data_IF_562069706239
#
_entry.id   IF_562069706239
#
_cell.length_a   1.000
_cell.length_b   1.000
_cell.length_c   1.000
_cell.angle_alpha   90.00
_cell.angle_beta   90.00
_cell.angle_gamma   90.00
#
_symmetry.space_group_name_H-M   'P 1'
#
loop_
_entity.id
_entity.type
_entity.pdbx_description
1 polymer ?
#
# COMPACT_ATOMS: atom_id res chain seq x y z
N UNK A 1 16.38 11.14 -54.77
CA UNK A 1 18.44 10.70 -55.09
C UNK A 1 19.21 10.40 -53.99
N UNK A 2 19.79 9.19 -54.17
CA UNK A 2 20.93 9.20 -53.05
C UNK A 2 20.51 8.76 -51.69
N UNK A 3 20.31 7.68 -51.06
CA UNK A 3 20.56 6.00 -50.89
C UNK A 3 22.18 5.70 -51.17
N UNK A 4 22.49 5.49 -50.19
CA UNK A 4 23.34 4.22 -49.78
C UNK A 4 23.52 4.40 -47.93
N UNK A 5 23.23 2.90 -47.38
CA UNK A 5 24.19 1.95 -47.07
C UNK A 5 24.64 1.49 -46.18
N UNK A 6 24.32 1.10 -45.27
CA UNK A 6 24.86 -0.28 -44.74
C UNK A 6 26.66 -0.88 -45.11
N UNK A 7 26.41 -1.12 -43.57
CA UNK A 7 27.89 -2.14 -43.14
C UNK A 7 27.89 -2.23 -41.74
N UNK A 8 26.88 -3.68 -41.74
CA UNK A 8 27.42 -4.92 -40.45
C UNK A 8 28.71 -4.86 -40.46
N UNK A 9 29.29 -5.63 -39.26
CA UNK A 9 30.33 -6.50 -39.06
C UNK A 9 30.79 -6.56 -37.87
N UNK A 10 30.84 -7.54 -36.82
CA UNK A 10 30.65 -9.19 -37.27
C UNK A 10 31.49 -9.95 -36.21
N UNK A 11 30.54 -10.86 -35.43
CA UNK A 11 30.69 -12.10 -34.96
C UNK A 11 32.07 -12.31 -34.14
N UNK A 12 32.59 -12.88 -33.05
CA UNK A 12 33.24 -14.14 -32.75
C UNK A 12 33.01 -14.27 -31.08
N UNK A 13 31.95 -15.67 -30.67
CA UNK A 13 32.50 -17.01 -30.89
C UNK A 13 33.66 -16.97 -30.21
N UNK A 14 32.93 -17.94 -28.82
CA UNK A 14 34.10 -18.24 -27.55
C UNK A 14 33.21 -18.46 -26.73
N UNK A 15 32.90 -19.77 -26.41
CA UNK A 15 33.11 -21.46 -26.34
C UNK A 15 34.22 -21.53 -25.49
N UNK A 16 33.87 -22.47 -23.96
CA UNK A 16 34.25 -23.19 -23.21
C UNK A 16 33.80 -23.54 -21.80
N UNK A 17 33.07 -24.78 -21.75
CA UNK A 17 33.61 -26.23 -21.98
C UNK A 17 33.76 -26.64 -20.31
N UNK A 18 32.51 -27.55 -20.06
CA UNK A 18 33.14 -28.54 -18.92
C UNK A 18 32.82 -28.43 -17.75
N UNK A 19 32.54 -29.04 -16.58
CA UNK A 19 32.11 -30.37 -17.23
C UNK A 19 31.41 -31.27 -15.97
N UNK A 20 30.68 -31.80 -15.66
CA UNK A 20 30.64 -33.60 -15.10
C UNK A 20 30.58 -33.73 -13.41
N UNK A 21 29.81 -34.32 -12.97
CA UNK A 21 30.06 -35.47 -12.32
C UNK A 21 28.55 -35.77 -11.94
N UNK A 22 27.74 -36.71 -12.60
CA UNK A 22 27.28 -37.71 -12.09
C UNK A 22 27.64 -38.78 -10.86
N UNK A 23 26.81 -39.48 -10.30
CA UNK A 23 26.69 -40.32 -9.75
C UNK A 23 25.01 -40.68 -8.94
N UNK A 24 23.95 -41.05 -9.47
CA UNK A 24 23.44 -42.66 -9.54
C UNK A 24 24.39 -43.70 -8.34
N UNK A 25 23.24 -43.99 -7.78
CA UNK A 25 23.35 -45.35 -7.37
C UNK A 25 22.22 -45.64 -6.29
N UNK A 26 21.05 -46.00 -6.84
CA UNK A 26 20.51 -47.27 -7.16
C UNK A 26 20.71 -48.41 -5.70
N UNK A 27 19.84 -48.75 -5.69
CA UNK A 27 19.25 -50.24 -5.43
C UNK A 27 19.55 -51.43 -4.06
N UNK A 28 19.08 -52.15 -3.93
CA UNK A 28 18.48 -53.38 -3.83
C UNK A 28 17.61 -53.51 -2.47
N UNK A 29 16.59 -53.78 -2.51
CA UNK A 29 15.99 -55.30 -2.90
C UNK A 29 16.78 -56.65 -1.98
N UNK A 30 16.04 -57.15 -1.21
CA UNK A 30 15.65 -58.33 -1.09
C UNK A 30 15.40 -58.83 0.41
N UNK A 31 14.05 -59.05 0.64
CA UNK A 31 13.55 -60.42 0.43
C UNK A 31 14.29 -61.38 1.07
N UNK A 32 13.24 -61.79 1.86
CA UNK A 32 13.33 -63.43 2.48
C UNK A 32 13.16 -63.81 3.46
N UNK A 33 12.40 -64.35 4.09
CA UNK A 33 11.74 -65.76 4.34
C UNK A 33 11.77 -66.48 5.16
N UNK A 34 10.57 -67.05 6.19
CA UNK A 34 10.83 -67.53 7.24
C UNK A 34 11.74 -68.95 6.86
N UNK A 35 11.46 -69.98 7.89
CA UNK A 35 10.67 -70.59 8.59
C UNK A 35 10.74 -71.74 9.32
N UNK A 36 10.11 -72.07 10.05
CA UNK A 36 9.86 -73.23 10.42
C UNK A 36 10.18 -73.58 12.60
N UNK A 37 8.53 -74.15 12.64
CA UNK A 37 8.87 -75.57 12.96
C UNK A 37 9.46 -75.84 14.52
N UNK A 38 9.19 -76.69 14.95
CA UNK A 38 8.55 -77.66 15.39
C UNK A 38 8.63 -77.95 17.02
N UNK A 39 7.69 -78.44 16.96
CA UNK A 39 7.39 -80.02 17.87
C UNK A 39 8.12 -80.39 19.47
N UNK A 40 7.81 -80.73 20.01
CA UNK A 40 6.75 -82.13 20.55
C UNK A 40 6.61 -81.53 22.15
N UNK A 41 5.75 -82.15 22.85
CA UNK A 41 5.69 -83.93 22.63
C UNK A 41 5.51 -84.05 24.66
N UNK A 42 4.44 -84.77 24.78
CA UNK A 42 4.31 -85.89 25.60
C UNK A 42 4.91 -85.36 27.28
N UNK A 43 3.97 -86.35 27.99
CA UNK A 43 4.19 -86.47 29.28
C UNK A 43 2.74 -86.70 29.68
N UNK A 44 2.01 -87.82 29.75
CA UNK A 44 1.21 -88.82 30.24
C UNK A 44 1.76 -88.96 31.31
N UNK A 45 1.22 -89.38 32.38
CA UNK A 45 1.57 -90.32 33.62
C UNK A 45 0.16 -90.60 34.73
N UNK A 46 -0.78 -91.12 34.61
CA UNK A 46 -2.29 -92.23 34.91
C UNK A 46 -1.40 -92.04 36.58
N UNK A 47 -2.21 -92.91 37.40
CA UNK A 47 -2.11 -93.62 38.62
C UNK A 47 -2.86 -92.85 39.68
N UNK A 48 -3.35 -93.68 40.31
CA UNK A 48 -4.39 -94.53 40.67
C UNK A 48 -5.27 -94.27 41.86
N UNK A 49 -6.50 -95.14 41.55
CA UNK A 49 -7.74 -95.30 42.22
C UNK A 49 -7.54 -95.72 43.81
N UNK A 50 -8.31 -95.18 44.95
CA UNK A 50 -8.34 -95.66 45.93
C UNK A 50 -9.38 -95.23 46.60
N UNK A 51 -10.12 -96.58 46.41
CA UNK A 51 -11.94 -96.38 47.18
C UNK A 51 -12.09 -96.55 49.01
N UNK A 52 -12.49 -96.12 49.61
CA UNK A 52 -12.73 -96.67 50.73
C UNK A 52 -14.15 -96.00 50.88
N UNK A 53 -15.14 -96.65 51.28
CA UNK A 53 -16.48 -97.02 51.50
C UNK A 53 -17.45 -95.86 52.91
N UNK A 54 -18.74 -95.87 53.06
CA UNK A 54 -19.08 -94.80 53.76
C UNK A 54 -19.38 -94.74 55.58
N UNK A 55 -18.80 -94.19 56.05
CA UNK A 55 -19.87 -93.93 57.41
C UNK A 55 -21.27 -92.80 57.61
N UNK A 56 -22.06 -93.59 57.59
CA UNK A 56 -23.62 -92.61 57.82
C UNK A 56 -23.37 -92.18 59.66
N UNK A 57 -23.66 -91.14 59.50
CA UNK A 57 -24.32 -90.01 60.92
C UNK A 57 -25.11 -89.40 60.50
N UNK A 58 -26.45 -88.94 61.25
CA UNK A 58 -27.65 -88.82 61.20
C UNK A 58 -27.81 -87.30 60.62
N UNK A 59 -29.00 -87.58 60.02
CA UNK A 59 -29.51 -86.33 59.66
C UNK A 59 -29.96 -85.21 60.02
N UNK A 60 -30.50 -84.96 61.00
CA UNK A 60 -31.02 -83.95 61.44
C UNK A 60 -29.99 -82.80 61.64
N UNK A 61 -28.47 -82.97 62.27
CA UNK A 61 -27.62 -81.86 62.80
C UNK A 61 -26.93 -81.20 61.47
N UNK A 62 -27.41 -82.16 59.80
CA UNK A 62 -26.91 -81.73 58.51
C UNK A 62 -27.57 -80.31 58.24
N UNK A 63 -28.62 -80.49 58.44
CA UNK A 63 -29.76 -79.63 57.86
C UNK A 63 -29.22 -77.76 58.45
N UNK A 64 -28.90 -77.99 59.64
CA UNK A 64 -28.40 -76.80 60.60
C UNK A 64 -27.73 -75.95 59.77
N UNK A 65 -26.09 -77.26 59.61
CA UNK A 65 -24.87 -76.52 59.26
C UNK A 65 -24.81 -76.24 57.91
N UNK A 66 -25.98 -76.48 56.71
CA UNK A 66 -26.37 -76.38 55.70
C UNK A 66 -26.63 -74.71 55.75
N UNK A 67 -27.40 -74.87 56.47
CA UNK A 67 -28.10 -73.35 56.12
C UNK A 67 -27.41 -72.30 56.93
N UNK A 68 -26.70 -72.92 58.16
CA UNK A 68 -25.64 -72.14 58.70
C UNK A 68 -24.34 -71.64 57.56
N UNK A 69 -24.01 -72.38 56.95
CA UNK A 69 -23.06 -72.44 55.72
C UNK A 69 -23.58 -71.50 54.36
N UNK A 70 -25.01 -71.57 54.01
CA UNK A 70 -25.43 -70.70 52.90
C UNK A 70 -25.57 -69.50 53.21
N UNK A 71 -25.95 -69.24 54.83
CA UNK A 71 -26.09 -67.62 55.14
C UNK A 71 -25.20 -67.19 55.15
N UNK A 72 -23.71 -67.96 55.44
CA UNK A 72 -22.55 -67.23 55.38
C UNK A 72 -21.96 -67.02 53.96
N UNK A 73 -22.09 -67.90 53.26
CA UNK A 73 -21.84 -67.44 51.85
C UNK A 73 -22.50 -66.72 51.43
N UNK A 74 -24.03 -66.56 51.89
CA UNK A 74 -24.63 -65.35 51.08
C UNK A 74 -25.02 -64.05 51.96
N UNK A 75 -24.27 -63.89 52.97
CA UNK A 75 -23.44 -62.74 53.51
C UNK A 75 -22.13 -62.35 52.97
N UNK A 76 -21.34 -63.08 52.40
CA UNK A 76 -19.87 -63.08 52.46
C UNK A 76 -20.32 -62.40 50.96
N UNK A 77 -21.06 -63.00 49.68
CA UNK A 77 -21.53 -62.49 48.80
C UNK A 77 -21.80 -61.23 48.51
N UNK A 78 -22.77 -60.65 50.10
CA UNK A 78 -23.46 -60.07 49.73
C UNK A 78 -22.48 -59.00 50.39
N UNK A 79 -21.38 -58.80 51.04
CA UNK A 79 -20.53 -57.63 51.72
C UNK A 79 -19.34 -58.02 50.66
N UNK A 80 -18.79 -58.92 49.89
CA UNK A 80 -18.46 -58.57 48.48
C UNK A 80 -18.47 -58.47 47.42
N UNK A 81 -20.24 -58.14 47.35
CA UNK A 81 -20.48 -57.77 45.87
C UNK A 81 -21.36 -56.94 46.17
N UNK A 82 -22.17 -56.23 46.83
CA UNK A 82 -22.67 -55.23 47.05
C UNK A 82 -21.20 -53.94 47.12
N UNK A 83 -20.29 -53.61 47.73
CA UNK A 83 -19.43 -52.39 47.63
C UNK A 83 -18.45 -52.51 46.48
N UNK A 84 -18.45 -53.72 45.52
CA UNK A 84 -17.85 -53.77 44.33
C UNK A 84 -18.78 -53.05 43.28
N UNK A 85 -20.07 -53.66 43.86
CA UNK A 85 -21.16 -53.25 42.88
C UNK A 85 -21.39 -51.46 42.63
N UNK A 86 -21.45 -51.12 43.93
CA UNK A 86 -21.16 -49.61 44.38
C UNK A 86 -20.13 -48.49 43.52
N UNK A 87 -19.17 -49.40 44.16
CA UNK A 87 -17.90 -48.82 43.20
C UNK A 87 -17.66 -48.69 42.16
N UNK A 88 -18.85 -49.95 41.27
CA UNK A 88 -18.37 -49.61 39.73
C UNK A 88 -19.31 -48.26 39.43
N UNK A 89 -20.48 -48.26 40.03
CA UNK A 89 -21.31 -46.83 39.39
C UNK A 89 -20.59 -45.83 39.69
N UNK A 90 -20.25 -45.69 41.26
CA UNK A 90 -19.58 -44.36 40.91
C UNK A 90 -18.29 -43.94 39.76
N UNK A 91 -17.89 -45.15 39.85
CA UNK A 91 -16.47 -45.02 38.46
C UNK A 91 -17.03 -44.71 37.65
N UNK A 92 -18.25 -44.99 37.24
CA UNK A 92 -19.02 -44.72 35.32
C UNK A 92 -19.34 -43.24 35.48
N UNK A 93 -19.81 -42.84 36.99
CA UNK A 93 -19.83 -41.41 37.16
C UNK A 93 -18.79 -40.44 37.14
N UNK A 94 -17.85 -40.69 37.98
CA UNK A 94 -16.74 -40.28 37.93
C UNK A 94 -15.94 -40.38 36.39
N UNK A 95 -15.78 -40.97 35.67
CA UNK A 95 -15.44 -41.24 34.30
C UNK A 95 -15.68 -40.42 33.43
N UNK A 96 -17.48 -40.28 33.62
CA UNK A 96 -18.58 -39.44 32.52
C UNK A 96 -18.21 -37.68 32.72
N UNK A 97 -17.89 -37.80 34.60
CA UNK A 97 -17.62 -36.32 35.00
C UNK A 97 -16.25 -35.85 34.56
N UNK A 98 -15.21 -36.84 34.31
CA UNK A 98 -13.79 -36.60 34.15
C UNK A 98 -13.59 -36.80 32.52
N UNK A 99 -14.57 -37.05 31.58
CA UNK A 99 -14.73 -37.40 30.21
C UNK A 99 -15.11 -35.80 29.40
N UNK A 100 -15.61 -35.04 30.85
CA UNK A 100 -16.04 -33.65 30.08
C UNK A 100 -14.65 -32.90 29.98
N UNK A 101 -14.55 -32.34 28.51
CA UNK A 101 -13.19 -31.43 28.25
C UNK A 101 -13.60 -30.09 28.63
N UNK A 102 -12.31 -29.53 29.64
CA UNK A 102 -12.43 -28.15 30.02
C UNK A 102 -12.25 -27.15 29.24
N UNK A 103 -12.62 -25.74 28.57
CA UNK A 103 -12.52 -25.38 27.38
C UNK A 103 -12.15 -23.74 28.37
N UNK A 104 -11.49 -23.22 27.53
CA UNK A 104 -11.45 -21.77 28.05
C UNK A 104 -11.83 -20.54 26.56
N UNK A 105 -12.79 -19.84 27.12
CA UNK A 105 -13.68 -19.18 26.03
C UNK A 105 -13.31 -17.73 25.79
N UNK A 106 -13.38 -17.28 25.02
CA UNK A 106 -12.83 -16.16 24.01
C UNK A 106 -14.35 -15.36 23.24
N UNK A 107 -14.58 -14.27 23.39
CA UNK A 107 -15.62 -13.89 22.49
C UNK A 107 -14.71 -13.33 21.26
N UNK A 108 -15.36 -12.61 20.10
CA UNK A 108 -15.08 -12.11 19.12
C UNK A 108 -15.44 -10.60 19.14
N UNK A 109 -14.12 -10.37 18.84
CA UNK A 109 -13.81 -8.99 19.72
C UNK A 109 -14.04 -7.68 18.05
N UNK A 110 -14.52 -6.77 17.78
CA UNK A 110 -14.59 -5.98 16.83
C UNK A 110 -12.64 -5.46 17.10
N UNK A 111 -12.56 -5.21 15.57
CA UNK A 111 -10.90 -4.99 15.63
C UNK A 111 -11.04 -3.62 16.09
N UNK A 112 -10.47 -3.15 17.34
CA UNK A 112 -9.83 -2.12 18.25
C UNK A 112 -9.56 -0.87 17.27
N UNK A 113 -10.05 0.25 16.41
CA UNK A 113 -9.07 0.58 15.75
C UNK A 113 -8.62 0.77 14.58
N UNK A 114 -8.78 -0.11 13.45
CA UNK A 114 -8.33 -1.26 12.50
C UNK A 114 -6.85 -0.23 12.63
N UNK A 115 -5.73 -1.21 12.84
CA UNK A 115 -4.27 -0.56 12.46
C UNK A 115 -5.09 -0.13 11.10
N UNK A 116 -5.02 1.29 10.70
CA UNK A 116 -5.13 2.34 9.79
C UNK A 116 -4.13 1.95 8.46
N UNK A 117 -4.31 1.72 7.66
CA UNK A 117 -3.27 1.21 6.82
C UNK A 117 -1.97 2.34 6.81
N UNK A 118 -1.19 1.72 7.41
CA UNK A 118 -0.05 2.90 7.11
C UNK A 118 1.11 2.59 6.34
N UNK A 119 1.10 3.66 5.25
CA UNK A 119 2.20 3.58 4.21
C UNK A 119 2.87 4.67 4.07
N UNK A 120 4.49 4.28 3.87
CA UNK A 120 5.01 5.39 3.27
C UNK A 120 4.39 6.59 1.66
N UNK A 121 5.05 7.82 2.23
CA UNK A 121 4.18 8.90 1.37
C UNK A 121 5.30 9.79 0.80
N UNK A 122 5.29 10.44 0.05
CA UNK A 122 6.25 11.18 -0.24
C UNK A 122 5.62 12.78 -0.39
N UNK A 123 5.89 13.61 0.18
CA UNK A 123 5.79 14.90 0.22
C UNK A 123 6.25 15.42 -1.00
N UNK A 124 5.09 16.59 -1.61
CA UNK A 124 6.05 17.36 -2.61
C UNK A 124 5.28 19.06 -1.97
N UNK A 125 5.76 20.01 -2.89
CA UNK A 125 4.95 20.94 -2.55
C UNK A 125 3.68 21.36 -3.80
N UNK A 126 2.79 22.43 -3.49
CA UNK A 126 1.67 22.33 -3.67
C UNK A 126 1.80 22.81 -5.28
N UNK A 127 3.06 23.36 -5.84
CA UNK A 127 3.68 24.25 -7.20
C UNK A 127 4.75 24.24 -6.83
N UNK A 128 5.83 24.09 -8.23
CA UNK A 128 7.05 24.10 -8.05
C UNK A 128 7.28 24.27 -9.65
N UNK A 129 8.27 25.44 -9.97
CA UNK A 129 8.76 25.50 -10.81
C UNK A 129 10.40 25.94 -11.00
N UNK A 130 10.89 25.32 -11.75
CA UNK A 130 12.25 25.47 -12.40
C UNK A 130 11.97 26.95 -13.08
N UNK A 131 13.23 27.79 -13.03
CA UNK A 131 12.93 29.19 -13.28
C UNK A 131 14.39 28.95 -14.42
N UNK A 132 14.16 29.34 -15.94
CA UNK A 132 15.47 29.76 -16.65
C UNK A 132 14.93 30.61 -17.61
N UNK A 133 16.44 30.50 -18.00
CA UNK A 133 16.71 31.93 -18.97
C UNK A 133 15.82 31.88 -20.36
N UNK A 134 15.91 33.03 -20.86
CA UNK A 134 14.76 33.27 -21.78
C UNK A 134 15.46 34.26 -22.75
N UNK A 135 16.94 34.54 -22.71
CA UNK A 135 17.67 35.65 -23.13
C UNK A 135 18.94 35.31 -22.68
N UNK A 136 20.17 35.49 -23.57
CA UNK A 136 21.38 34.99 -23.18
C UNK A 136 21.87 36.57 -23.02
N UNK A 137 23.10 36.36 -21.63
CA UNK A 137 23.53 37.82 -21.18
C UNK A 137 24.47 37.22 -20.00
N UNK A 138 24.38 38.17 -19.66
CA UNK A 138 25.27 38.20 -17.70
C UNK A 138 24.23 38.58 -17.11
N UNK A 139 24.64 37.66 -15.83
CA UNK A 139 23.83 38.21 -14.58
C UNK A 139 24.18 39.58 -14.16
N UNK A 140 23.04 40.35 -13.75
CA UNK A 140 23.72 41.26 -13.53
C UNK A 140 23.19 41.33 -12.23
N UNK A 141 22.30 41.34 -11.47
CA UNK A 141 21.90 41.35 -10.34
C UNK A 141 21.05 40.38 -9.81
N UNK A 142 20.56 39.33 -8.24
CA UNK A 142 19.89 39.04 -7.95
C UNK A 142 19.24 39.85 -7.10
N UNK A 143 17.59 39.99 -7.11
CA UNK A 143 17.25 40.02 -5.82
C UNK A 143 16.87 39.66 -4.24
N UNK A 144 15.85 38.03 -5.23
CA UNK A 144 15.66 37.18 -4.00
C UNK A 144 17.05 36.04 -3.95
N UNK A 145 16.96 35.51 -3.20
CA UNK A 145 18.43 34.39 -2.11
C UNK A 145 17.09 33.31 -1.78
N UNK A 146 17.77 32.10 -1.35
CA UNK A 146 17.35 30.73 -0.86
C UNK A 146 16.45 31.63 0.13
N UNK A 147 15.39 31.34 0.47
CA UNK A 147 14.32 30.65 1.40
C UNK A 147 12.85 32.35 1.66
N UNK A 148 13.26 32.81 0.54
CA UNK A 148 12.82 34.80 0.37
C UNK A 148 11.37 34.41 0.00
N UNK A 149 10.57 34.56 0.25
CA UNK A 149 9.55 34.34 0.14
C UNK A 149 8.72 35.48 -1.34
N UNK A 150 8.66 34.88 -1.97
CA UNK A 150 7.99 36.00 -3.66
C UNK A 150 6.57 35.68 -4.11
N UNK A 151 6.35 36.78 -4.72
CA UNK A 151 4.64 36.86 -4.94
C UNK A 151 4.79 36.87 -6.42
N UNK A 152 3.92 36.16 -7.56
CA UNK A 152 3.33 36.12 -8.31
C UNK A 152 4.04 37.66 -8.84
N UNK A 153 5.17 37.40 -10.55
CA UNK A 153 5.23 38.61 -11.19
C UNK A 153 6.92 39.49 -10.39
N UNK A 154 6.63 39.28 -9.24
CA UNK A 154 8.16 39.96 -8.12
C UNK A 154 9.36 39.49 -9.13
N UNK A 155 10.47 40.43 -8.91
CA UNK A 155 11.33 40.26 -9.86
C UNK A 155 12.44 39.18 -8.90
N UNK A 156 13.11 38.10 -9.46
CA UNK A 156 13.95 37.22 -9.00
C UNK A 156 15.67 37.85 -9.24
N UNK A 157 15.66 37.93 -10.12
CA UNK A 157 16.97 38.92 -10.92
C UNK A 157 16.83 39.49 -12.26
N UNK A 158 18.38 39.87 -12.78
CA UNK A 158 18.53 40.65 -13.89
C UNK A 158 19.15 40.29 -14.61
N UNK A 159 19.06 40.07 -16.35
CA UNK A 159 20.16 39.72 -17.11
C UNK A 159 20.29 41.12 -17.50
N UNK A 160 21.54 41.06 -17.78
CA UNK A 160 22.22 41.96 -18.80
C UNK A 160 22.33 42.00 -20.22
N UNK A 161 22.02 42.07 -21.12
CA UNK A 161 21.82 41.79 -22.61
C UNK A 161 22.05 42.82 -23.65
N UNK A 162 23.35 43.70 -23.68
CA UNK A 162 23.58 44.49 -24.46
C UNK A 162 23.50 44.21 -25.74
N UNK A 163 23.78 43.13 -26.29
CA UNK A 163 23.16 43.05 -28.04
C UNK A 163 21.76 43.09 -27.80
N UNK A 164 20.56 42.88 -27.33
CA UNK A 164 19.19 42.86 -27.56
C UNK A 164 18.97 44.24 -27.34
N UNK A 165 19.47 45.20 -26.49
CA UNK A 165 19.34 46.53 -26.55
C UNK A 165 19.29 47.31 -27.39
N UNK A 166 20.44 47.26 -28.01
CA UNK A 166 21.38 47.37 -29.05
C UNK A 166 20.80 47.10 -30.68
N UNK A 167 20.24 45.85 -30.43
CA UNK A 167 19.36 45.30 -31.85
C UNK A 167 17.78 46.37 -31.57
N UNK A 168 17.24 46.33 -30.15
CA UNK A 168 16.16 47.12 -30.04
C UNK A 168 16.05 48.37 -30.49
N UNK A 169 17.22 49.46 -30.27
CA UNK A 169 17.07 50.83 -30.76
C UNK A 169 17.44 51.17 -32.53
N UNK A 170 18.60 50.05 -33.08
CA UNK A 170 17.93 49.78 -34.20
C UNK A 170 17.35 49.91 -35.24
N UNK A 171 15.98 48.56 -34.43
CA UNK A 171 14.56 48.38 -34.99
C UNK A 171 14.04 50.20 -34.93
N UNK A 172 13.73 50.45 -33.24
CA UNK A 172 13.62 52.14 -32.83
C UNK A 172 13.60 52.91 -34.41
N UNK A 173 14.65 53.06 -34.87
CA UNK A 173 15.68 53.72 -35.66
C UNK A 173 14.88 53.74 -36.67
N UNK A 174 15.17 52.24 -37.08
CA UNK A 174 14.08 51.96 -38.65
C UNK A 174 12.65 52.08 -38.88
N UNK A 175 11.72 51.60 -37.85
CA UNK A 175 10.72 52.19 -37.63
C UNK A 175 10.05 53.83 -38.06
N UNK A 176 11.15 54.25 -37.47
CA UNK A 176 10.61 55.90 -37.18
C UNK A 176 11.33 56.22 -38.85
N UNK A 177 12.23 55.70 -39.15
CA UNK A 177 12.75 56.31 -40.49
C UNK A 177 11.14 55.26 -41.88
N UNK A 178 10.73 54.43 -41.54
CA UNK A 178 9.59 54.05 -42.19
C UNK A 178 8.70 54.97 -42.28
N UNK A 179 8.20 55.59 -41.52
CA UNK A 179 7.09 56.03 -40.50
C UNK A 179 7.19 58.01 -41.26
N UNK A 180 8.88 58.10 -41.08
CA UNK A 180 8.90 59.51 -42.04
C UNK A 180 8.75 59.13 -43.82
N UNK A 181 8.73 58.18 -44.30
CA UNK A 181 9.03 57.61 -45.55
C UNK A 181 7.58 57.44 -46.04
N UNK A 182 6.46 57.30 -45.23
CA UNK A 182 5.07 56.44 -45.03
C UNK A 182 4.16 57.92 -44.86
N UNK A 183 5.07 58.95 -44.04
CA UNK A 183 3.95 60.73 -44.02
C UNK A 183 4.78 61.39 -45.74
N UNK A 184 5.87 61.22 -46.14
CA UNK A 184 6.14 61.64 -47.46
C UNK A 184 5.12 60.89 -48.52
N UNK A 185 4.98 59.74 -48.47
CA UNK A 185 3.91 59.16 -49.51
C UNK A 185 2.59 59.55 -49.59
N UNK A 186 1.88 59.80 -48.21
CA UNK A 186 0.91 60.52 -48.07
C UNK A 186 0.73 61.82 -48.53
N UNK A 187 1.56 62.87 -47.67
CA UNK A 187 1.38 64.20 -48.68
C UNK A 187 1.62 63.62 -49.80
N UNK A 188 2.58 62.96 -50.71
CA UNK A 188 2.48 62.96 -52.08
C UNK A 188 1.32 62.66 -52.87
N UNK A 189 0.64 60.93 -52.13
CA UNK A 189 -0.63 60.52 -52.68
C UNK A 189 -1.61 61.98 -52.55
N UNK A 190 -2.13 62.51 -51.31
CA UNK A 190 -2.93 63.60 -51.41
C UNK A 190 -2.75 64.46 -51.95
N UNK A 191 -1.72 64.69 -52.40
CA UNK A 191 -1.59 66.46 -53.48
C UNK A 191 -2.07 66.09 -54.70
N UNK A 192 -1.25 64.15 -55.00
CA UNK A 192 -1.63 63.61 -56.99
C UNK A 192 -3.24 63.65 -56.70
N UNK A 193 -3.64 63.26 -55.93
CA UNK A 193 -5.33 63.16 -55.66
C UNK A 193 -6.17 64.26 -55.54
N UNK A 194 -5.60 65.16 -55.66
CA UNK A 194 -5.95 67.15 -55.80
C UNK A 194 -5.76 66.97 -57.14
N UNK A 195 -4.87 66.66 -57.65
CA UNK A 195 -4.37 66.88 -58.94
C UNK A 195 -5.33 66.13 -60.47
N UNK A 196 -5.84 64.92 -59.46
CA UNK A 196 -6.29 64.41 -60.15
C UNK A 196 -7.85 64.38 -60.73
N UNK A 197 -8.44 65.60 -59.61
CA UNK A 197 -9.60 66.32 -59.38
C UNK A 197 -9.55 67.16 -60.57
N UNK A 198 -8.77 67.74 -60.96
CA UNK A 198 -8.25 69.26 -61.88
C UNK A 198 -8.10 68.34 -63.33
N UNK A 199 -7.85 67.18 -63.35
CA UNK A 199 -7.76 66.90 -64.99
C UNK A 199 -6.10 66.91 -64.96
N UNK A 200 -5.73 67.56 -64.20
CA UNK A 200 -4.22 67.77 -64.54
C UNK A 200 -2.78 67.01 -64.71
N UNK A 201 -3.44 65.66 -64.06
CA UNK A 201 -2.44 64.15 -63.76
C UNK A 201 -3.40 62.96 -64.24
N UNK A 202 -2.59 61.85 -64.69
CA UNK A 202 -3.17 60.50 -65.32
C UNK A 202 -3.65 59.83 -64.50
N UNK A 203 -4.80 59.40 -64.44
CA UNK A 203 -5.36 58.28 -63.38
C UNK A 203 -4.20 57.24 -63.20
N UNK A 204 -3.72 56.63 -64.00
CA UNK A 204 -2.18 55.96 -63.83
C UNK A 204 -0.97 56.36 -62.40
N UNK A 205 -0.93 57.27 -63.24
CA UNK A 205 0.22 58.19 -62.44
C UNK A 205 -0.24 58.54 -60.86
N UNK A 206 -1.60 58.90 -60.67
CA UNK A 206 -2.02 59.40 -59.46
C UNK A 206 -2.39 57.64 -58.67
N UNK A 207 -2.46 56.72 -59.43
CA UNK A 207 -2.65 55.09 -58.73
C UNK A 207 -1.10 55.30 -58.43
N UNK A 208 -0.06 55.46 -59.30
CA UNK A 208 0.89 54.98 -58.89
C UNK A 208 1.54 55.56 -57.40
N UNK A 209 1.00 56.51 -57.35
CA UNK A 209 1.84 57.42 -55.52
C UNK A 209 0.29 56.30 -54.50
N UNK A 210 -0.55 56.36 -54.80
CA UNK A 210 -1.17 55.71 -54.18
C UNK A 210 -1.64 54.17 -53.78
N UNK A 211 -0.49 53.60 -54.33
CA UNK A 211 0.37 52.04 -54.47
C UNK A 211 1.75 52.33 -53.62
N UNK A 212 2.58 53.34 -54.35
CA UNK A 212 3.27 53.69 -53.00
C UNK A 212 3.60 53.69 -51.92
N UNK A 213 2.37 54.80 -51.52
CA UNK A 213 1.72 54.84 -49.97
C UNK A 213 1.15 53.56 -48.90
N UNK A 214 0.84 52.82 -50.09
CA UNK A 214 0.55 51.75 -49.73
C UNK A 214 1.06 50.52 -49.29
N UNK A 215 2.48 50.80 -49.85
CA UNK A 215 3.50 49.93 -49.81
C UNK A 215 4.16 50.53 -48.56
N UNK A 216 4.57 51.97 -48.38
CA UNK A 216 5.24 52.39 -47.62
C UNK A 216 4.42 52.14 -46.14
N UNK A 217 3.06 51.89 -45.90
CA UNK A 217 2.14 51.86 -44.75
C UNK A 217 2.54 50.32 -44.90
N UNK A 218 2.47 49.12 -45.38
CA UNK A 218 3.19 47.61 -45.40
C UNK A 218 4.70 47.68 -44.44
N UNK A 219 5.43 48.76 -45.24
CA UNK A 219 6.84 48.52 -44.46
C UNK A 219 7.10 49.01 -42.90
N UNK A 220 6.06 50.15 -42.27
CA UNK A 220 5.43 50.72 -41.24
C UNK A 220 5.29 49.57 -40.33
N UNK A 221 4.10 48.56 -40.70
CA UNK A 221 3.31 47.32 -40.05
C UNK A 221 4.88 46.09 -40.31
N UNK A 222 5.64 46.05 -40.88
CA UNK A 222 6.42 45.26 -40.94
C UNK A 222 7.64 45.46 -39.84
N UNK A 223 8.59 46.84 -39.94
CA UNK A 223 9.43 47.49 -39.30
C UNK A 223 8.66 47.48 -37.41
N UNK A 224 7.20 47.81 -37.19
CA UNK A 224 6.60 47.37 -35.85
C UNK A 224 6.62 46.58 -35.40
N UNK A 225 6.54 45.11 -36.34
CA UNK A 225 6.08 43.78 -35.67
C UNK A 225 7.71 43.70 -35.26
N UNK A 226 8.83 44.24 -36.21
CA UNK A 226 10.15 43.57 -35.38
C UNK A 226 10.80 44.04 -34.42
N UNK A 227 10.24 45.72 -33.97
CA UNK A 227 10.37 46.25 -33.12
C UNK A 227 9.93 45.55 -31.98
N UNK A 228 8.12 45.25 -32.30
CA UNK A 228 7.39 44.59 -30.73
C UNK A 228 8.15 43.32 -30.19
N UNK A 229 8.91 42.34 -31.42
CA UNK A 229 9.34 41.05 -31.32
C UNK A 229 10.88 41.49 -30.50
N UNK A 230 11.35 42.31 -30.28
CA UNK A 230 12.79 42.71 -30.09
C UNK A 230 12.36 42.91 -28.98
N UNK A 231 11.22 44.26 -28.35
CA UNK A 231 10.44 44.35 -26.78
C UNK A 231 10.52 43.21 -26.01
N UNK A 232 9.65 42.23 -26.92
CA UNK A 232 9.42 40.72 -25.65
C UNK A 232 10.56 40.40 -25.63
N UNK A 233 11.80 40.27 -26.29
CA UNK A 233 12.87 39.63 -26.03
C UNK A 233 13.72 40.18 -24.75
N UNK A 234 13.56 41.56 -25.20
CA UNK A 234 14.47 42.54 -24.02
C UNK A 234 13.58 42.42 -22.85
N UNK A 235 11.95 42.23 -22.70
CA UNK A 235 11.16 41.49 -21.77
C UNK A 235 11.65 40.95 -20.61
N UNK A 236 12.39 39.59 -21.52
CA UNK A 236 13.11 38.49 -20.84
C UNK A 236 14.62 38.71 -19.76
N UNK A 237 15.25 40.02 -19.95
CA UNK A 237 16.52 40.11 -19.08
C UNK A 237 15.75 40.24 -17.88
N UNK A 238 14.16 40.48 -17.30
CA UNK A 238 13.58 40.38 -16.20
C UNK A 238 13.29 38.77 -15.74
N UNK A 239 13.76 38.09 -15.11
CA UNK A 239 13.39 37.12 -14.36
C UNK A 239 12.11 37.65 -13.10
N UNK A 240 11.65 36.87 -13.57
CA UNK A 240 10.36 37.14 -12.56
C UNK A 240 9.49 35.15 -12.02
N UNK A 241 9.07 35.87 -10.68
CA UNK A 241 8.36 34.69 -10.42
C UNK A 241 6.98 34.20 -10.60
N UNK A 242 6.83 32.58 -11.11
CA UNK A 242 5.36 32.57 -11.95
C UNK A 242 4.49 32.53 -10.87
N UNK A 243 4.36 32.32 -9.74
CA UNK A 243 3.53 32.36 -8.50
C UNK A 243 3.96 32.97 -7.47
N UNK A 244 2.93 32.63 -6.27
CA UNK A 244 3.84 33.00 -5.02
C UNK A 244 4.18 32.11 -4.61
N UNK A 245 5.61 31.52 -3.77
CA UNK A 245 5.77 30.88 -3.15
C UNK A 245 7.30 31.20 -2.55
N UNK A 246 8.49 30.69 -1.94
CA UNK A 246 9.39 30.23 -1.70
C UNK A 246 10.52 29.87 -2.48
N UNK A 247 11.78 30.75 -2.57
CA UNK A 247 12.54 30.25 -3.51
C UNK A 247 13.50 29.08 -3.12
N UNK A 248 13.75 28.30 -3.22
CA UNK A 248 14.31 26.89 -2.44
C UNK A 248 15.51 26.63 -3.18
N UNK A 249 15.52 27.04 -4.38
CA UNK A 249 17.17 26.96 -5.12
C UNK A 249 17.70 28.11 -5.72
N UNK A 250 18.79 28.66 -5.69
CA UNK A 250 19.63 29.51 -6.38
C UNK A 250 20.82 29.31 -6.91
N UNK A 251 20.63 28.70 -8.20
CA UNK A 251 21.73 28.38 -9.34
C UNK A 251 22.89 28.93 -9.99
N UNK A 252 22.86 30.38 -9.78
CA UNK A 252 23.03 31.56 -10.35
C UNK A 252 24.07 32.38 -9.46
N UNK A 253 25.07 33.37 -9.67
CA UNK A 253 25.39 34.61 -9.50
C UNK A 253 25.95 35.78 -9.99
N UNK A 254 26.11 36.76 -9.90
CA UNK A 254 26.10 38.33 -10.14
C UNK A 254 27.21 37.71 -11.39
N UNK A 255 27.23 37.86 -12.69
CA UNK A 255 28.63 38.26 -13.50
C UNK A 255 28.38 36.63 -14.17
N UNK A 256 27.67 35.67 -13.93
CA UNK A 256 27.57 34.29 -14.80
C UNK A 256 27.07 34.71 -15.82
N UNK A 257 27.52 34.09 -17.05
CA UNK A 257 27.21 33.57 -18.29
C UNK A 257 26.15 32.65 -18.18
N UNK A 258 24.45 33.31 -18.72
CA UNK A 258 23.32 33.05 -18.79
C UNK A 258 23.09 32.68 -20.34
N UNK A 259 22.98 31.20 -20.26
CA UNK A 259 22.44 30.75 -21.94
C UNK A 259 20.98 30.59 -21.52
N UNK A 260 20.23 30.77 -22.58
CA UNK A 260 18.55 30.58 -22.75
C UNK A 260 18.52 29.54 -23.87
N UNK A 261 17.50 28.43 -23.19
CA UNK A 261 16.80 27.44 -24.37
C UNK A 261 17.91 26.36 -23.71
N UNK A 262 17.66 24.85 -24.45
CA UNK A 262 17.44 24.09 -23.92
C UNK A 262 19.16 23.64 -23.42
N UNK A 263 20.21 24.42 -23.37
CA UNK A 263 21.20 24.36 -23.07
C UNK A 263 21.44 25.06 -21.36
N UNK A 264 20.63 25.89 -21.39
CA UNK A 264 20.41 26.36 -20.25
C UNK A 264 20.56 25.97 -18.53
N UNK A 265 21.25 26.19 -17.74
CA UNK A 265 21.18 25.69 -16.63
C UNK A 265 19.40 26.60 -16.11
N UNK A 266 19.65 25.72 -14.71
CA UNK A 266 18.31 26.38 -13.97
C UNK A 266 18.65 27.24 -12.86
N UNK A 267 18.13 28.34 -13.07
CA UNK A 267 18.06 29.81 -12.32
C UNK A 267 18.05 29.78 -11.06
N UNK A 268 16.67 29.46 -10.76
CA UNK A 268 16.28 29.45 -9.62
C UNK A 268 14.86 28.24 -9.58
N UNK A 269 14.82 27.81 -8.44
CA UNK A 269 13.60 27.07 -8.22
C UNK A 269 12.70 27.79 -6.79
N UNK A 270 11.46 27.92 -7.81
CA UNK A 270 10.30 28.08 -6.74
C UNK A 270 9.30 27.34 -6.27
N UNK A 271 9.15 26.96 -4.97
CA UNK A 271 7.63 26.13 -4.63
C UNK A 271 6.65 26.85 -3.65
N UNK A 272 5.70 26.80 -3.67
CA UNK A 272 4.81 26.84 -2.66
C UNK A 272 4.57 25.83 -1.80
N UNK A 273 5.18 26.07 -0.37
CA UNK A 273 5.00 25.22 0.92
C UNK A 273 4.07 25.45 1.56
N UNK A 274 3.23 26.75 1.63
CA UNK A 274 1.72 26.75 2.39
C UNK A 274 0.92 25.75 2.49
N UNK A 275 1.35 25.10 1.14
CA UNK A 275 0.18 23.63 1.10
C UNK A 275 0.83 22.63 -0.11
N UNK A 276 0.79 21.35 1.03
CA UNK A 276 1.53 20.00 0.30
C UNK A 276 0.51 19.47 -0.22
N UNK A 277 1.04 18.65 -1.06
CA UNK A 277 0.87 17.46 -2.08
C UNK A 277 1.44 16.10 -1.30
N UNK A 278 0.50 15.02 -0.85
CA UNK A 278 1.57 13.86 -0.30
C UNK A 278 0.87 12.86 -1.37
N UNK A 279 2.05 12.08 -2.30
CA UNK A 279 1.30 10.95 -2.56
C UNK A 279 2.05 10.13 -2.12
N UNK A 280 1.39 9.20 -1.73
CA UNK A 280 1.14 7.44 -1.60
C UNK A 280 0.70 6.40 -2.28
N UNK A 281 1.45 5.18 -2.02
CA UNK A 281 1.31 4.15 -3.07
C UNK A 281 0.08 2.88 -2.17
N UNK A 282 -1.07 3.07 -2.59
CA UNK A 282 -2.22 1.62 -1.88
C UNK A 282 -1.38 0.97 -2.57
N UNK A 283 -1.63 -0.36 -2.33
CA UNK A 283 -1.57 -2.04 -2.70
C UNK A 283 -3.40 -2.08 -3.13
N UNK A 284 -3.08 -2.45 -4.03
CA UNK A 284 -4.10 -3.16 -4.87
C UNK A 284 -5.39 -3.97 -4.14
N UNK A 285 -4.98 -4.58 -3.04
CA UNK A 285 -5.64 -5.39 -2.18
C UNK A 285 -6.52 -3.71 -1.18
N UNK A 286 -6.45 -2.96 -0.97
CA UNK A 286 -6.61 -1.77 -0.16
C UNK A 286 -7.44 -0.92 -1.18
N UNK A 287 -7.33 -0.81 -2.12
CA UNK A 287 -7.28 0.42 -3.44
C UNK A 287 -8.71 0.51 -3.31
N UNK A 288 -9.63 -0.53 -3.70
CA UNK A 288 -11.51 0.02 -3.31
C UNK A 288 -11.86 0.46 -2.28
N UNK A 289 -11.15 0.57 -0.97
CA UNK A 289 -11.35 1.78 0.17
C UNK A 289 -10.95 2.84 0.65
N UNK A 290 -10.24 3.44 -0.71
CA UNK A 290 -9.61 4.65 -0.85
C UNK A 290 -10.44 5.22 -1.86
N UNK A 291 -10.87 6.57 -1.70
CA UNK A 291 -11.46 7.03 -2.01
C UNK A 291 -11.46 8.65 -2.29
N UNK A 292 -11.61 9.84 -3.13
CA UNK A 292 -11.58 11.49 -2.63
C UNK A 292 -12.45 11.51 -1.44
N UNK A 293 -12.10 11.97 -0.55
CA UNK A 293 -12.55 13.32 0.62
C UNK A 293 -12.10 12.32 2.01
N UNK A 294 -12.04 11.30 1.69
CA UNK A 294 -11.10 10.05 2.96
C UNK A 294 -9.94 10.82 3.66
N UNK A 295 -9.89 11.06 5.10
CA UNK A 295 -9.46 11.59 5.57
C UNK A 295 -7.66 10.76 6.12
N UNK A 296 -7.19 11.15 6.67
CA UNK A 296 -5.54 10.44 6.61
C UNK A 296 -5.14 11.09 7.12
N UNK A 297 -4.03 10.57 8.31
CA UNK A 297 -3.08 11.37 9.43
C UNK A 297 -1.53 11.19 8.61
N UNK A 298 -1.14 12.18 8.43
CA UNK A 298 0.08 12.17 8.12
C UNK A 298 1.41 12.16 9.05
N UNK A 299 2.23 11.73 9.42
CA UNK A 299 3.32 11.91 10.44
C UNK A 299 5.14 11.83 9.95
N UNK A 300 5.51 12.59 10.01
CA UNK A 300 6.55 13.17 9.87
C UNK A 300 8.56 12.71 10.99
N UNK A 301 9.36 12.12 10.44
CA UNK A 301 10.28 12.17 11.37
C UNK A 301 11.26 13.25 11.72
N UNK A 302 10.85 14.36 11.12
CA UNK A 302 11.25 15.52 11.43
C UNK A 302 10.75 16.35 12.57
N UNK A 303 9.00 15.99 12.70
CA UNK A 303 8.15 15.94 13.61
C UNK A 303 7.83 15.12 15.13
N UNK A 304 8.37 14.80 15.20
CA UNK A 304 8.03 13.60 16.07
C UNK A 304 7.35 13.66 16.87
N UNK A 305 5.91 13.09 17.09
CA UNK A 305 4.78 13.36 18.03
C UNK A 305 4.14 14.42 17.74
N UNK A 306 3.62 14.96 16.20
CA UNK A 306 2.98 15.90 15.81
C UNK A 306 2.43 14.65 14.46
N UNK A 307 1.22 15.40 14.29
CA UNK A 307 0.00 14.59 13.51
C UNK A 307 -0.10 15.62 12.19
N UNK A 308 -0.59 15.32 11.38
CA UNK A 308 -1.44 16.23 10.45
C UNK A 308 -2.53 15.44 9.73
N UNK A 309 -3.53 16.41 9.28
CA UNK A 309 -4.38 16.14 8.99
C UNK A 309 -4.20 15.95 7.22
N UNK A 310 -4.57 15.19 6.39
CA UNK A 310 -4.48 14.55 5.23
C UNK A 310 -5.53 14.23 4.80
N UNK A 311 -5.81 15.24 3.51
CA UNK A 311 -7.37 14.87 2.62
C UNK A 311 -7.18 13.95 1.32
N UNK A 312 -7.54 12.96 0.96
CA UNK A 312 -7.67 12.85 -0.29
C UNK A 312 -8.58 13.66 -1.03
N UNK A 313 -7.38 14.01 -2.31
CA UNK A 313 -8.10 14.57 -3.09
C UNK A 313 -8.43 13.95 -4.59
N UNK A 314 -7.53 13.16 -4.85
CA UNK A 314 -7.73 12.16 -5.98
C UNK A 314 -7.01 10.90 -6.37
N UNK A 315 -7.17 9.86 -7.34
CA UNK A 315 -6.54 9.08 -7.18
C UNK A 315 -6.40 8.63 -8.60
N UNK A 316 -5.75 8.29 -8.92
CA UNK A 316 -4.99 7.62 -10.57
C UNK A 316 -5.99 6.84 -11.43
N UNK A 317 -7.15 6.62 -10.37
CA UNK A 317 -8.10 5.65 -11.07
C UNK A 317 -7.64 4.40 -11.61
N UNK A 318 -6.44 4.17 -11.59
CA UNK A 318 -5.76 3.02 -12.25
C UNK A 318 -4.65 2.36 -11.86
N UNK A 319 -4.36 1.21 -11.35
CA UNK A 319 -3.68 0.01 -10.68
C UNK A 319 -2.34 -0.14 -11.54
N UNK A 320 -0.93 0.74 -11.13
CA UNK A 320 0.08 0.39 -11.71
C UNK A 320 0.42 -0.83 -12.10
N UNK A 321 0.80 -1.32 -13.42
CA UNK A 321 1.16 -2.90 -13.70
C UNK A 321 2.82 -3.31 -13.04
N UNK A 322 3.85 -2.27 -12.58
CA UNK A 322 5.11 -2.49 -12.45
C UNK A 322 4.23 -2.61 -10.91
N UNK A 323 3.72 -2.00 -9.73
CA UNK A 323 3.97 -1.67 -8.62
C UNK A 323 3.37 -2.86 -7.98
N UNK A 324 1.99 -2.77 -8.78
CA UNK A 324 0.73 -3.35 -8.33
C UNK A 324 -0.27 -2.90 -7.37
N UNK A 325 0.12 -1.17 -7.38
CA UNK A 325 -0.59 -0.07 -6.31
C UNK A 325 -1.41 0.53 -7.00
N UNK A 326 -2.36 1.42 -6.58
CA UNK A 326 -3.01 2.48 -6.87
C UNK A 326 -2.33 4.18 -6.75
N UNK A 327 -1.82 4.98 -7.20
CA UNK A 327 -1.30 6.13 -6.34
C UNK A 327 -2.60 6.84 -6.53
N UNK A 328 -2.50 7.49 -4.91
CA UNK A 328 -3.45 8.38 -4.01
C UNK A 328 -2.76 9.97 -3.92
N UNK A 329 -3.32 11.04 -4.15
CA UNK A 329 -2.78 12.11 -3.93
C UNK A 329 -3.65 13.09 -2.83
N UNK A 330 -3.22 13.35 -1.67
CA UNK A 330 -3.45 13.59 -0.82
C UNK A 330 -2.88 15.47 -0.34
N UNK A 331 -4.21 16.32 0.15
CA UNK A 331 -3.93 17.38 0.48
C UNK A 331 -3.42 17.85 1.71
N UNK A 332 -2.13 18.20 2.35
CA UNK A 332 -2.11 18.78 3.87
C UNK A 332 -1.92 20.33 4.26
N UNK A 333 -2.19 21.06 4.87
CA UNK A 333 -2.14 22.25 5.04
C UNK A 333 -0.81 22.65 5.99
N UNK A 334 0.09 23.53 5.17
CA UNK A 334 1.42 23.32 5.81
C UNK A 334 1.29 25.42 6.00
N UNK A 335 0.31 25.75 6.07
CA UNK A 335 0.49 27.40 6.27
C UNK A 335 1.46 27.97 7.83
N UNK A 336 1.60 26.90 8.31
CA UNK A 336 2.74 27.28 9.62
C UNK A 336 3.95 26.84 9.76
N UNK A 337 4.37 26.20 7.95
CA UNK A 337 5.70 25.60 7.34
C UNK A 337 6.13 25.08 8.50
N UNK A 338 5.47 23.83 9.02
CA UNK A 338 5.90 23.03 9.86
C UNK A 338 6.58 21.54 9.04
N UNK A 339 6.54 21.56 7.94
CA UNK A 339 6.60 20.04 7.02
C UNK A 339 7.25 21.07 6.15
N UNK A 340 8.69 20.08 5.69
CA UNK A 340 9.70 20.16 4.26
C UNK A 340 8.59 19.45 3.82
N UNK A 341 8.63 20.41 2.29
CA UNK A 341 8.54 19.88 0.64
C UNK A 341 9.79 18.55 0.81
N UNK A 342 9.18 17.90 0.09
CA UNK A 342 10.26 16.73 -0.31
C UNK A 342 11.05 15.74 0.63
N UNK A 343 10.09 15.71 1.59
CA UNK A 343 10.47 14.83 2.85
C UNK A 343 9.59 13.63 2.71
N UNK A 344 9.94 12.48 3.30
CA UNK A 344 9.32 11.23 3.75
C UNK A 344 8.22 11.70 4.97
N UNK A 345 7.41 10.85 4.90
CA UNK A 345 6.19 10.90 5.70
C UNK A 345 5.78 9.42 5.66
N UNK A 346 5.04 8.83 7.13
CA UNK A 346 4.23 7.74 7.08
C UNK A 346 2.75 8.66 6.87
N UNK A 347 1.56 8.07 6.06
CA UNK A 347 0.26 8.17 6.33
C UNK A 347 -0.65 7.26 7.04
N UNK A 348 -1.09 6.99 7.51
CA UNK A 348 -1.93 6.23 7.91
C UNK A 348 -3.33 6.91 7.42
N UNK A 349 -4.13 5.99 7.00
CA UNK A 349 -6.12 6.09 6.74
C UNK A 349 -6.91 5.71 7.96
N UNK A 350 -7.45 6.58 8.37
CA UNK A 350 -8.47 6.17 8.95
C UNK A 350 -9.43 5.68 8.42
N UNK A 351 -9.67 4.15 9.38
CA UNK A 351 -10.54 3.34 8.84
C UNK A 351 -12.11 3.68 9.32
N UNK A 352 -12.80 4.43 7.85
CA UNK A 352 -14.18 4.45 8.46
C UNK A 352 -15.31 3.67 8.52
N UNK A 353 -14.87 2.07 8.58
CA UNK A 353 -15.81 1.40 8.37
C UNK A 353 -16.79 0.67 9.11
N UNK A 354 -18.14 1.42 9.26
CA UNK A 354 -19.22 1.42 10.33
C UNK A 354 -19.55 0.36 11.03
N UNK A 355 -18.54 -1.05 9.98
CA UNK A 355 -19.01 -2.36 10.30
C UNK A 355 -17.38 -3.07 10.44
N UNK A 356 -16.62 -3.14 11.39
CA UNK A 356 -15.76 -3.50 11.79
C UNK A 356 -15.44 -4.72 11.57
N UNK A 357 -14.65 -6.03 10.99
CA UNK A 357 -14.77 -6.65 10.93
C UNK A 357 -14.35 -7.68 12.38
N UNK A 358 -14.75 -8.64 12.49
CA UNK A 358 -13.98 -9.17 13.94
C UNK A 358 -12.76 -9.45 14.00
N UNK A 359 -12.37 -10.01 15.28
CA UNK A 359 -10.85 -10.10 15.05
C UNK A 359 -11.34 -11.74 16.22
N UNK A 360 -10.58 -13.16 16.04
CA UNK A 360 -10.37 -13.92 16.79
C UNK A 360 -8.62 -14.36 17.01
N UNK A 361 -8.61 -15.20 18.26
CA UNK A 361 -7.02 -15.75 18.08
C UNK A 361 -7.02 -16.51 17.19
N UNK A 362 -6.01 -16.53 16.75
CA UNK A 362 -5.60 -17.44 15.33
C UNK A 362 -5.66 -19.45 15.96
N UNK A 363 -5.30 -19.15 16.83
CA UNK A 363 -5.32 -20.75 18.06
C UNK A 363 -6.54 -21.03 18.05
N UNK A 364 -8.00 -20.09 18.11
CA UNK A 364 -9.66 -20.69 17.83
C UNK A 364 -10.06 -21.37 16.79
N UNK A 365 -9.14 -21.39 15.70
CA UNK A 365 -9.29 -22.30 14.49
C UNK A 365 -9.14 -23.51 14.10
N UNK A 366 -10.00 -24.36 13.73
CA UNK A 366 -10.62 -25.67 13.53
C UNK A 366 -10.02 -25.68 12.45
N UNK A 367 -8.96 -27.01 12.05
CA UNK A 367 -8.55 -27.45 10.56
C UNK A 367 -9.83 -28.50 10.44
N UNK A 368 -10.55 -28.74 9.36
CA UNK A 368 -11.50 -29.52 9.17
C UNK A 368 -11.45 -30.58 7.74
N UNK A 369 -11.57 -31.59 7.17
CA UNK A 369 -12.12 -31.77 6.23
C UNK A 369 -13.08 -30.84 5.14
N UNK A 370 -13.93 -30.68 5.78
CA UNK A 370 -15.40 -29.47 5.89
C UNK A 370 -14.71 -28.15 5.92
N UNK A 371 -13.52 -27.46 5.97
CA UNK A 371 -13.01 -26.46 5.67
C UNK A 371 -12.63 -25.54 6.95
N UNK A 372 -12.56 -24.37 7.30
CA UNK A 372 -11.80 -23.68 8.46
C UNK A 372 -13.46 -23.52 9.33
N UNK A 373 -13.36 -23.46 10.42
CA UNK A 373 -14.57 -23.78 11.57
C UNK A 373 -13.87 -23.60 12.67
N UNK A 374 -14.66 -22.99 13.69
CA UNK A 374 -14.52 -22.60 15.26
C UNK A 374 -15.84 -23.42 15.78
N UNK A 375 -15.24 -23.67 17.07
CA UNK A 375 -16.12 -24.14 18.34
C UNK A 375 -17.09 -23.20 18.99
N UNK A 376 -17.88 -23.16 18.68
CA UNK A 376 -18.94 -21.93 19.25
C UNK A 376 -19.96 -22.90 20.84
N UNK A 377 -19.51 -22.62 22.12
CA UNK A 377 -20.24 -22.86 23.02
C UNK A 377 -22.08 -22.06 22.66
N UNK A 378 -23.05 -23.05 22.87
CA UNK A 378 -24.25 -22.90 23.05
C UNK A 378 -24.60 -22.33 24.43
N UNK A 379 -25.92 -22.21 24.71
CA UNK A 379 -26.34 -22.22 25.89
C UNK A 379 -26.75 -22.78 26.79
N UNK A 380 -26.58 -24.30 26.54
CA UNK A 380 -26.62 -25.44 27.40
C UNK A 380 -25.33 -26.01 27.20
N UNK A 381 -24.18 -25.26 26.79
CA UNK A 381 -22.55 -25.68 27.19
C UNK A 381 -22.25 -26.87 26.60
N UNK A 382 -23.17 -26.92 25.17
CA UNK A 382 -22.58 -28.02 24.15
C UNK A 382 -22.05 -27.09 22.88
N UNK A 383 -21.03 -27.67 22.51
CA UNK A 383 -20.28 -27.64 21.44
C UNK A 383 -20.97 -27.47 20.01
N UNK A 384 -20.74 -26.55 19.40
CA UNK A 384 -20.97 -26.29 17.49
C UNK A 384 -20.05 -25.65 16.57
N UNK A 385 -19.61 -26.72 16.03
CA UNK A 385 -18.82 -26.57 14.99
C UNK A 385 -19.62 -25.68 13.91
N UNK A 386 -19.25 -23.82 13.97
CA UNK A 386 -19.52 -23.38 12.91
C UNK A 386 -18.10 -23.05 11.55
N UNK A 387 -18.54 -23.01 10.42
CA UNK A 387 -17.82 -22.84 9.52
C UNK A 387 -17.46 -20.94 9.11
N UNK A 388 -16.29 -20.87 9.54
CA UNK A 388 -15.75 -19.14 9.19
C UNK A 388 -15.76 -19.04 7.80
N UNK A 389 -15.53 -17.68 7.36
CA UNK A 389 -14.72 -17.43 6.45
C UNK A 389 -13.75 -16.09 7.07
N UNK A 390 -12.01 -16.09 6.66
CA UNK A 390 -10.81 -15.49 7.63
C UNK A 390 -11.08 -14.94 6.47
N UNK A 391 -10.26 -13.35 6.99
CA UNK A 391 -9.42 -12.68 6.07
C UNK A 391 -8.56 -12.43 6.48
N UNK A 392 -7.98 -11.30 7.18
CA UNK A 392 -6.33 -11.23 7.18
C UNK A 392 -5.92 -11.56 7.95
N UNK A 393 -4.49 -12.28 8.25
CA UNK A 393 -3.71 -13.13 9.08
C UNK A 393 -3.03 -11.78 9.65
N UNK A 394 -2.92 -11.46 11.23
CA UNK A 394 -2.24 -10.88 12.13
C UNK A 394 -1.33 -11.58 13.06
N UNK A 395 -0.90 -12.71 12.81
CA UNK A 395 0.20 -13.42 13.64
C UNK A 395 -1.04 -14.28 14.58
N UNK A 396 -1.19 -13.60 15.56
CA UNK A 396 -1.69 -13.90 17.50
C UNK A 396 -3.41 -14.12 16.81
N UNK A 397 -3.90 -13.01 16.10
CA UNK A 397 -4.88 -13.08 15.89
C UNK A 397 -5.55 -12.91 14.13
N UNK A 398 -6.89 -13.66 13.54
CA UNK A 398 -7.48 -13.50 12.61
C UNK A 398 -8.58 -13.44 12.51
N UNK A 399 -9.03 -12.37 11.41
CA UNK A 399 -9.68 -11.97 10.99
C UNK A 399 -10.79 -12.52 10.55
N UNK A 400 -12.50 -12.29 10.94
CA UNK A 400 -13.28 -13.39 10.93
C UNK A 400 -14.32 -12.64 10.07
N UNK A 401 -14.89 -12.70 8.38
CA UNK A 401 -15.63 -12.01 7.38
C UNK A 401 -17.01 -12.68 7.38
N UNK A 402 -16.99 -13.25 8.05
CA UNK A 402 -18.74 -13.93 8.51
C UNK A 402 -18.38 -15.45 9.81
N UNK A 403 -19.54 -15.74 9.78
CA UNK A 403 -19.60 -17.13 10.59
C UNK A 403 -19.80 -17.13 12.04
N UNK A 404 -19.88 -15.66 12.84
CA UNK A 404 -19.96 -15.39 14.34
C UNK A 404 -19.94 -14.18 14.58
N UNK A 405 -20.05 -14.14 15.78
CA UNK A 405 -21.24 -12.61 16.00
C UNK A 405 -20.05 -11.89 17.55
N UNK A 406 -20.47 -10.86 17.54
CA UNK A 406 -20.07 -10.28 19.19
C UNK A 406 -19.96 -10.91 20.16
N UNK A 407 -21.17 -11.54 20.41
CA UNK A 407 -21.75 -12.50 21.51
C UNK A 407 -21.74 -13.99 21.39
N UNK A 408 -21.42 -14.46 20.39
CA UNK A 408 -20.40 -16.13 20.51
C UNK A 408 -19.88 -16.14 21.45
N UNK A 409 -19.80 -17.49 21.66
CA UNK A 409 -18.53 -17.49 23.14
C UNK A 409 -17.84 -19.12 22.17
N UNK A 410 -16.81 -18.97 21.65
CA UNK A 410 -15.84 -19.53 20.91
C UNK A 410 -14.98 -19.41 22.32
N UNK A 411 -14.65 -21.38 21.70
CA UNK A 411 -13.07 -22.13 22.91
C UNK A 411 -11.91 -21.62 21.71
N UNK A 412 -11.07 -21.07 22.73
CA UNK A 412 -9.60 -20.20 22.37
C UNK A 412 -8.58 -21.43 22.19
N UNK A 413 -8.86 -22.60 22.03
CA UNK A 413 -7.98 -23.33 21.54
C UNK A 413 -8.78 -24.88 21.79
N UNK A 414 -9.18 -25.34 21.19
CA UNK A 414 -10.26 -26.07 20.58
C UNK A 414 -9.60 -27.46 20.22
N UNK A 415 -9.46 -28.47 21.40
CA UNK A 415 -9.19 -29.92 21.41
C UNK A 415 -9.32 -30.90 19.60
N UNK A 416 -8.60 -31.62 19.30
CA UNK A 416 -8.93 -31.86 17.35
C UNK A 416 -10.25 -33.20 18.08
N UNK A 417 -10.31 -33.61 19.53
CA UNK A 417 -11.53 -34.34 19.81
C UNK A 417 -12.68 -33.40 20.22
N UNK A 418 -13.11 -32.65 19.85
CA UNK A 418 -13.71 -31.73 19.78
C UNK A 418 -14.93 -32.20 19.06
N UNK A 419 -16.52 -32.62 19.23
CA UNK A 419 -17.44 -32.80 18.10
C UNK A 419 -19.02 -31.93 18.30
N UNK A 420 -19.12 -32.22 17.30
CA UNK A 420 -21.13 -30.94 17.66
C UNK A 420 -21.94 -31.99 18.52
N UNK A 421 -22.18 -31.01 19.44
CA UNK A 421 -23.17 -31.47 20.33
C UNK A 421 -22.65 -32.18 22.00
N UNK A 422 -20.91 -31.93 21.95
CA UNK A 422 -20.02 -32.45 22.94
C UNK A 422 -20.56 -31.46 24.04
N UNK A 423 -20.68 -32.04 25.11
CA UNK A 423 -21.17 -31.28 26.57
C UNK A 423 -19.44 -30.81 26.55
N UNK A 424 -19.14 -29.40 27.26
CA UNK A 424 -18.30 -28.87 27.82
C UNK A 424 -17.64 -28.22 29.16
N UNK A 425 -16.76 -28.47 29.95
CA UNK A 425 -16.73 -27.69 31.26
C UNK A 425 -16.20 -26.15 31.05
N UNK A 426 -16.74 -24.78 31.33
CA UNK A 426 -16.26 -23.90 31.08
C UNK A 426 -15.25 -22.97 31.81
N UNK A 427 -13.58 -23.30 31.67
CA UNK A 427 -13.15 -22.41 32.77
C UNK A 427 -13.23 -20.76 33.05
N UNK A 428 -13.47 -21.18 34.76
CA UNK A 428 -13.54 -19.84 35.40
C UNK A 428 -12.22 -19.17 34.99
N UNK A 429 -12.47 -17.83 34.40
CA UNK A 429 -11.09 -16.90 34.38
C UNK A 429 -10.21 -17.11 36.10
N UNK A 430 -9.02 -17.45 35.85
CA UNK A 430 -8.21 -17.35 36.54
C UNK A 430 -7.58 -16.37 36.35
N UNK A 431 -7.88 -15.12 37.17
CA UNK A 431 -7.29 -14.04 37.47
C UNK A 431 -5.48 -14.08 37.53
N UNK A 432 -5.34 -14.57 36.37
CA UNK A 432 -3.54 -14.30 36.85
C UNK A 432 -3.02 -12.70 36.89
N UNK A 433 -2.48 -12.62 37.76
CA UNK A 433 -1.49 -11.40 38.65
C UNK A 433 -0.92 -11.30 37.55
N UNK A 434 -0.96 -9.96 36.72
CA UNK A 434 -0.02 -9.46 35.78
C UNK A 434 1.53 -9.65 36.05
N UNK A 435 2.52 -9.72 35.53
CA UNK A 435 4.15 -10.03 36.28
C UNK A 435 4.21 -8.58 35.99
N UNK A 436 4.84 -7.60 37.24
CA UNK A 436 5.24 -6.30 37.28
C UNK A 436 6.50 -6.12 36.47
#
# INVERSE_FOLDING_TARGET
>A
MNRVELQQNGLSEGQGSSGNGLSQRSAGVNSEAGPGSSYSDAGSRTTAVAQSSPRKFPIKRRRIAVLAGAAVLIAGLAVGFIPRWRQGRTAVTDMNQLAIPTVSLVSPTPEKGGTGLTLPAEIRPWREASIFARANGYLKDWVADIGAHVKAGQLLGEIETPDLDQQLEQAKAQLALAQANLHLAEITDNRWKELLKTSSVSEQAAAEKAAARETAAASVEADRANMRRLQELVSFQRVVAPFDGTVTLRNTDIGDLIVAGSGGKELFHIAQTEKLRVYVRVPESYAPGIGPGQTATLTTPATPGRSFDAKVTTTSESISTTSRTLLVELEVDNSKNQILPYSYGELTFKDNNPDPPLTLLSSALVFRAQGLQVAVVGSDDTVQLRPVRVGRDFGQTIEIMGGVTTTDRVIANPSDSLVNGLKVRIAQPTNSVAPK
#
